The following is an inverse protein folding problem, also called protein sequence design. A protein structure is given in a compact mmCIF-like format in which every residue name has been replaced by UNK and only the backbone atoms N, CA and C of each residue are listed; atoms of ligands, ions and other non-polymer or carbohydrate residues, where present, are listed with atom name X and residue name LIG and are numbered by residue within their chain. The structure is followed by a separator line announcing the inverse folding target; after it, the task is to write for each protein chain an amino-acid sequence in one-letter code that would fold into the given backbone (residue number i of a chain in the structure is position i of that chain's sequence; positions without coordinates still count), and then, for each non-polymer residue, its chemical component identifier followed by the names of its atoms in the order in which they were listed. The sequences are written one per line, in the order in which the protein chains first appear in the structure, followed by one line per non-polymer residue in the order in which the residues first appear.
data_IF_961685624954
#
_entry.id   IF_961685624954
#
_cell.length_a   1.000
_cell.length_b   1.000
_cell.length_c   1.000
_cell.angle_alpha   90.00
_cell.angle_beta   90.00
_cell.angle_gamma   90.00
#
_symmetry.space_group_name_H-M   'P 1'
#
loop_
_entity.id
_entity.type
_entity.pdbx_description
1 polymer ?
#
# COMPACT_ATOMS: atom_id res chain seq x y z
N UNK A 1 3.99 -14.23 -1.28
CA UNK A 1 2.54 -13.62 -0.59
C UNK A 1 1.89 -12.77 -1.37
N UNK A 2 0.56 -12.75 -1.10
CA UNK A 2 -0.39 -11.83 -1.74
C UNK A 2 -0.83 -10.50 -0.48
N UNK A 3 -0.74 -9.46 -1.38
CA UNK A 3 -1.47 -8.01 -0.36
C UNK A 3 -2.53 -7.55 -1.52
N UNK A 4 -3.59 -6.74 -0.93
CA UNK A 4 -4.01 -5.64 -1.37
C UNK A 4 -3.64 -4.36 -1.32
N UNK A 5 -2.99 -3.45 -1.80
CA UNK A 5 -2.69 -2.14 -1.93
C UNK A 5 -3.75 -1.27 -2.50
N UNK A 6 -3.34 0.08 -2.19
CA UNK A 6 -4.30 1.11 -3.22
C UNK A 6 -3.66 2.34 -3.60
N UNK A 7 -3.82 2.80 -4.48
CA UNK A 7 -3.06 4.08 -5.19
C UNK A 7 -4.21 5.15 -5.24
N UNK A 8 -3.93 6.23 -5.09
CA UNK A 8 -4.76 7.67 -4.88
C UNK A 8 -4.02 8.32 -6.04
N UNK A 9 -5.14 8.78 -6.49
CA UNK A 9 -5.01 9.49 -7.42
C UNK A 9 -5.44 10.90 -7.89
N UNK A 10 -4.96 11.51 -7.85
CA UNK A 10 -5.64 12.90 -8.65
C UNK A 10 -5.89 12.91 -10.49
N UNK A 11 -7.31 13.14 -10.53
CA UNK A 11 -7.23 12.98 -11.98
C UNK A 11 -9.20 13.85 -12.40
N UNK A 12 -8.85 14.01 -13.46
CA UNK A 12 -10.31 14.36 -14.01
C UNK A 12 -11.14 13.84 -14.41
N UNK A 13 -10.68 12.14 -14.60
CA UNK A 13 -11.93 11.45 -15.37
C UNK A 13 -10.95 10.25 -14.77
N UNK A 14 -12.18 9.28 -14.96
CA UNK A 14 -11.76 7.54 -14.55
C UNK A 14 -11.02 7.05 -15.33
N UNK A 15 -10.45 7.22 -16.66
CA UNK A 15 -9.40 6.43 -17.24
C UNK A 15 -8.40 7.37 -16.76
N UNK A 16 -8.45 8.53 -17.20
CA UNK A 16 -6.59 9.18 -16.47
C UNK A 16 -6.12 8.72 -15.04
N UNK A 17 -7.25 8.74 -14.32
CA UNK A 17 -7.25 7.79 -12.95
C UNK A 17 -6.68 6.57 -12.94
N UNK A 18 -7.46 5.58 -13.96
CA UNK A 18 -7.05 4.28 -14.06
C UNK A 18 -5.45 4.15 -14.31
N UNK A 19 -5.08 5.30 -15.25
CA UNK A 19 -3.86 4.76 -16.21
C UNK A 19 -2.80 5.39 -15.34
N UNK A 20 -3.04 6.47 -14.35
CA UNK A 20 -2.24 6.29 -13.37
C UNK A 20 -1.80 6.01 -12.43
N UNK A 21 -3.15 5.38 -12.22
CA UNK A 21 -3.04 4.40 -10.68
C UNK A 21 -2.38 3.03 -11.40
N UNK A 22 -2.47 3.06 -12.39
CA UNK A 22 -1.56 1.38 -12.97
C UNK A 22 -0.36 2.64 -13.19
N UNK A 23 0.24 3.49 -13.50
CA UNK A 23 1.36 3.89 -13.49
C UNK A 23 2.22 3.69 -12.14
N UNK A 24 1.44 4.02 -10.58
CA UNK A 24 2.38 3.99 -9.54
C UNK A 24 2.42 2.14 -9.36
N UNK A 25 1.44 1.69 -10.00
CA UNK A 25 1.83 0.08 -9.30
C UNK A 25 3.14 -0.54 -10.29
N UNK A 26 3.08 -0.02 -11.54
CA UNK A 26 4.13 -0.73 -13.06
C UNK A 26 5.58 0.09 -11.95
N UNK A 27 5.84 1.40 -11.15
CA UNK A 27 7.08 2.29 -10.06
C UNK A 27 7.25 1.37 -8.97
N UNK A 28 6.50 1.04 -8.65
CA UNK A 28 6.30 -0.37 -7.54
C UNK A 28 6.78 -1.48 -7.98
N UNK A 29 6.14 -1.84 -9.08
CA UNK A 29 7.42 -3.37 -9.53
C UNK A 29 8.49 -3.93 -10.68
N UNK A 30 9.10 -1.71 -10.66
CA UNK A 30 10.27 -1.88 -11.06
C UNK A 30 10.24 -1.78 -12.62
N UNK A 31 9.06 -1.33 -13.39
CA UNK A 31 8.96 -1.35 -14.73
C UNK A 31 10.05 -0.04 -15.35
N UNK A 32 10.23 0.78 -14.21
CA UNK A 32 10.83 2.36 -14.76
C UNK A 32 12.63 1.65 -14.53
N UNK A 33 12.94 2.60 -15.66
CA UNK A 33 14.89 2.72 -15.28
C UNK A 33 15.62 2.49 -13.92
N UNK A 34 14.79 3.88 -13.37
CA UNK A 34 15.32 3.83 -11.82
C UNK A 34 14.57 3.59 -10.37
N UNK A 35 13.40 2.78 -10.81
CA UNK A 35 12.47 1.87 -9.69
C UNK A 35 13.48 0.49 -9.03
N UNK A 36 13.80 0.39 -8.27
CA UNK A 36 13.81 -0.44 -7.40
C UNK A 36 12.68 -1.78 -7.24
N UNK A 37 12.57 -2.26 -7.58
CA UNK A 37 11.02 -3.71 -7.44
C UNK A 37 10.56 -3.58 -6.11
N UNK A 38 9.89 -3.38 -5.85
CA UNK A 38 9.14 -3.78 -4.05
C UNK A 38 8.63 -4.48 -4.02
N UNK A 39 7.63 -5.02 -5.42
CA UNK A 39 6.45 -6.37 -5.29
C UNK A 39 6.92 -6.77 -6.46
N UNK A 40 6.64 -8.16 -6.35
CA UNK A 40 6.82 -8.70 -7.93
C UNK A 40 6.26 -8.64 -9.27
N UNK A 41 5.23 -8.96 -8.86
CA UNK A 41 3.88 -8.64 -9.67
C UNK A 41 2.41 -7.72 -9.07
N UNK A 42 1.88 -7.32 -9.99
CA UNK A 42 0.71 -6.77 -9.70
C UNK A 42 -0.42 -7.40 -10.52
N UNK A 43 -2.02 -7.63 -10.32
CA UNK A 43 -3.18 -7.50 -10.36
C UNK A 43 -3.74 -7.06 -10.05
N UNK A 44 -5.06 -6.50 -11.56
CA UNK A 44 -6.18 -5.25 -11.38
C UNK A 44 -7.32 -6.19 -11.20
N UNK A 45 -8.37 -5.49 -10.74
CA UNK A 45 -9.46 -6.16 -10.58
C UNK A 45 -10.22 -6.70 -11.63
N UNK A 46 -9.75 -5.88 -13.18
CA UNK A 46 -10.39 -6.21 -14.75
C UNK A 46 -9.48 -7.19 -15.29
N UNK A 47 -8.84 -7.86 -14.29
CA UNK A 47 -7.91 -9.19 -15.07
C UNK A 47 -8.38 -10.57 -14.73
N UNK A 48 -9.09 -10.82 -15.71
CA UNK A 48 -10.32 -12.31 -15.41
C UNK A 48 -9.19 -13.40 -15.37
N UNK A 49 -7.82 -13.33 -16.07
CA UNK A 49 -7.22 -14.53 -16.48
C UNK A 49 -6.36 -14.90 -14.94
N UNK A 50 -6.34 -14.66 -14.22
CA UNK A 50 -5.73 -15.16 -12.93
C UNK A 50 -6.74 -16.44 -12.39
N UNK A 51 -6.05 -16.99 -11.48
CA UNK A 51 -7.28 -18.08 -10.66
C UNK A 51 -6.88 -18.00 -9.14
N UNK A 52 -5.68 -17.13 -8.68
CA UNK A 52 -5.14 -17.46 -7.82
C UNK A 52 -5.24 -16.13 -6.99
N UNK A 53 -5.28 -14.64 -7.35
CA UNK A 53 -5.22 -13.27 -7.62
C UNK A 53 -6.18 -12.69 -7.75
N UNK A 54 -6.34 -11.07 -7.29
CA UNK A 54 -7.35 -10.65 -7.99
C UNK A 54 -8.41 -11.04 -7.02
N UNK A 55 -9.43 -10.64 -7.88
CA UNK A 55 -11.38 -11.23 -7.83
C UNK A 55 -11.11 -12.71 -7.08
N UNK A 56 -10.57 -13.50 -7.50
CA UNK A 56 -10.39 -14.76 -6.91
C UNK A 56 -10.00 -15.08 -5.76
N UNK A 57 -8.93 -13.59 -5.10
CA UNK A 57 -8.88 -13.76 -4.04
C UNK A 57 -9.40 -13.20 -3.25
N UNK A 58 -9.78 -12.10 -3.63
CA UNK A 58 -10.04 -11.02 -2.54
C UNK A 58 -11.65 -10.47 -3.08
N UNK A 59 -12.53 -11.47 -3.66
CA UNK A 59 -13.47 -11.61 -3.54
C UNK A 59 -13.57 -10.16 -5.27
N UNK A 60 -14.83 -9.55 -5.77
CA UNK A 60 -15.52 -8.37 -6.67
C UNK A 60 -15.02 -6.56 -5.73
N UNK A 61 -14.16 -6.42 -6.13
CA UNK A 61 -13.55 -4.81 -5.94
C UNK A 61 -13.46 -4.16 -7.20
N UNK A 62 -14.30 -2.98 -6.68
CA UNK A 62 -13.68 -1.98 -8.57
C UNK A 62 -12.39 -1.80 -9.01
N UNK A 63 -12.66 -1.48 -10.10
CA UNK A 63 -11.28 -1.22 -11.16
C UNK A 63 -10.75 0.03 -10.46
N UNK A 64 -11.52 0.88 -10.45
CA UNK A 64 -11.27 2.37 -9.71
C UNK A 64 -12.68 2.97 -9.26
N UNK A 65 -12.72 4.05 -8.25
CA UNK A 65 -13.46 4.35 -7.78
C UNK A 65 -12.89 5.64 -7.13
N UNK A 66 -14.08 6.47 -7.59
CA UNK A 66 -14.09 8.00 -6.41
C UNK A 66 -14.28 7.59 -5.19
N UNK A 67 -13.01 7.83 -4.38
CA UNK A 67 -13.07 8.42 -3.11
C UNK A 67 -14.16 9.10 -2.25
N UNK A 68 -14.58 9.64 -3.04
CA UNK A 68 -16.86 10.21 -2.74
C UNK A 68 -17.63 9.19 -2.87
N UNK A 69 -17.48 8.24 -3.35
CA UNK A 69 -18.24 7.22 -3.58
C UNK A 69 -18.41 5.71 -2.49
N UNK A 70 -19.28 5.07 -1.77
CA UNK A 70 -19.48 4.80 -0.85
C UNK A 70 -18.19 3.27 -1.17
N UNK A 71 -18.07 2.88 -2.41
CA UNK A 71 -17.37 1.89 -2.51
C UNK A 71 -15.92 2.16 -2.61
N UNK A 72 -15.51 3.61 -2.96
CA UNK A 72 -14.04 4.22 -2.70
C UNK A 72 -13.92 4.47 -1.47
N UNK A 73 -14.80 5.14 -0.55
CA UNK A 73 -14.44 5.55 0.53
C UNK A 73 -14.42 3.97 1.43
N UNK A 74 -15.01 2.73 1.23
CA UNK A 74 -15.13 1.23 2.02
C UNK A 74 -13.40 1.72 1.54
N UNK A 75 -12.33 1.43 0.48
CA UNK A 75 -11.58 0.52 0.14
C UNK A 75 -10.38 1.58 0.52
N UNK A 76 -10.90 2.95 0.55
CA UNK A 76 -10.09 4.01 1.43
C UNK A 76 -9.79 3.68 3.09
N UNK A 77 -10.97 3.48 4.14
CA UNK A 77 -11.24 3.21 5.48
C UNK A 77 -10.31 1.81 5.67
N UNK A 78 -10.45 0.56 4.48
CA UNK A 78 -9.57 -0.73 4.40
C UNK A 78 -8.42 -0.26 4.40
N UNK A 79 -7.99 0.94 3.25
CA UNK A 79 -6.82 0.82 3.03
C UNK A 79 -5.56 1.37 4.35
N UNK A 80 -6.50 2.27 5.11
CA UNK A 80 -6.06 3.29 5.78
C UNK A 80 -6.15 2.63 7.49
N UNK A 81 -7.12 1.45 7.37
CA UNK A 81 -6.57 0.89 8.94
C UNK A 81 -5.78 -0.48 8.60
N UNK A 82 -5.69 -0.75 7.42
CA UNK A 82 -4.72 -1.67 7.39
C UNK A 82 -3.35 -0.88 7.08
N UNK A 83 -3.08 -0.15 7.15
CA UNK A 83 -1.53 1.02 7.09
C UNK A 83 -1.29 0.89 8.75
N UNK A 84 -2.42 1.13 9.17
CA UNK A 84 -2.49 2.08 10.63
C UNK A 84 -2.26 0.70 11.44
N UNK A 85 -3.25 -0.34 11.44
CA UNK A 85 -2.59 -1.93 12.40
C UNK A 85 -1.42 -2.77 11.86
N UNK A 86 -0.52 -1.90 10.83
CA UNK A 86 0.83 -2.72 10.25
C UNK A 86 1.66 -2.22 11.30
N UNK A 87 1.81 -0.32 11.25
CA UNK A 87 2.49 0.58 11.46
C UNK A 87 2.25 0.15 13.26
N UNK A 88 0.94 -0.26 14.01
CA UNK A 88 0.63 -0.09 15.56
C UNK A 88 1.81 -1.95 15.94
N UNK A 89 1.85 -2.59 15.01
CA UNK A 89 1.90 -4.14 15.31
C UNK A 89 3.51 -3.99 15.80
N UNK A 90 4.05 -3.52 14.30
CA UNK A 90 5.62 -2.88 14.37
C UNK A 90 5.99 -2.54 15.57
N UNK A 91 5.26 -0.90 15.95
CA UNK A 91 5.71 -0.20 16.85
C UNK A 91 5.52 -1.26 18.00
N UNK A 92 4.46 -1.90 18.70
CA UNK A 92 4.65 -2.82 19.47
C UNK A 92 5.79 -3.57 20.13
N UNK A 93 6.49 -4.42 18.65
CA UNK A 93 7.35 -5.09 18.74
C UNK A 93 8.92 -4.35 19.05
N UNK A 94 8.71 -3.14 18.19
CA UNK A 94 9.64 -2.21 18.58
C UNK A 94 9.86 -1.66 20.30
N UNK A 95 9.03 -1.31 20.77
CA UNK A 95 9.03 -0.93 22.02
C UNK A 95 9.29 -2.25 22.99
N UNK A 96 8.76 -3.51 22.57
CA UNK A 96 9.49 -4.80 23.41
C UNK A 96 10.77 -5.23 23.12
N UNK A 97 11.52 -4.92 21.94
CA UNK A 97 12.51 -5.35 22.05
C UNK A 97 13.39 -4.24 22.44
N UNK A 98 13.14 -2.88 22.54
CA UNK A 98 14.18 -1.83 23.11
C UNK A 98 13.89 -2.02 24.88
N UNK A 99 12.78 -3.05 25.31
CA UNK A 99 12.35 -2.87 26.45
C UNK A 99 13.08 -3.78 27.26
N UNK A 100 12.96 -5.48 26.41
CA UNK A 100 13.74 -6.83 27.10
C UNK A 100 14.93 -7.25 26.56
N UNK A 101 15.30 -6.62 24.92
CA UNK A 101 16.75 -7.45 24.36
C UNK A 101 17.80 -6.52 25.16
N UNK A 102 18.83 -7.44 24.92
CA UNK A 102 20.26 -6.49 25.53
C UNK A 102 20.72 -6.14 23.37
N UNK A 103 21.52 -5.46 23.27
CA UNK A 103 22.33 -5.51 22.25
C UNK A 103 22.78 -6.04 21.71
N UNK A 104 23.21 -7.42 22.37
CA UNK A 104 23.34 -8.47 21.41
C UNK A 104 22.43 -9.38 21.12
N UNK A 105 21.49 -9.25 21.76
CA UNK A 105 20.15 -10.23 20.89
C UNK A 105 18.91 -9.40 19.85
N UNK A 106 19.43 -7.76 19.97
CA UNK A 106 18.78 -6.67 19.14
C UNK A 106 20.27 -6.99 17.74
N UNK A 107 21.02 -7.25 17.99
CA UNK A 107 21.90 -7.52 16.52
C UNK A 107 21.69 -8.73 15.93
N UNK A 108 21.37 -9.84 16.69
CA UNK A 108 21.21 -11.15 16.09
C UNK A 108 19.03 -11.13 15.46
N UNK A 109 18.89 -9.89 15.75
CA UNK A 109 17.70 -10.12 15.28
C UNK A 109 17.11 -10.79 15.92
N UNK A 110 16.77 -10.87 17.27
CA UNK A 110 15.80 -11.72 17.91
C UNK A 110 14.73 -11.21 17.54
N UNK A 111 13.71 -12.41 17.73
CA UNK A 111 12.54 -12.00 17.27
C UNK A 111 11.88 -11.62 16.60
N UNK A 112 12.77 -10.71 15.13
CA UNK A 112 12.95 -10.13 14.12
C UNK A 112 12.68 -8.39 14.58
N UNK A 113 13.11 -8.38 15.86
CA UNK A 113 13.44 -6.44 16.03
C UNK A 113 13.70 -6.03 15.26
N UNK A 114 14.95 -5.91 14.46
CA UNK A 114 15.59 -4.99 13.13
C UNK A 114 14.45 -5.25 12.60
N UNK A 115 14.01 -6.27 11.89
CA UNK A 115 12.91 -5.96 10.99
C UNK A 115 11.82 -5.46 11.02
N UNK A 116 11.62 -5.22 12.30
CA UNK A 116 10.27 -4.39 12.58
C UNK A 116 10.18 -3.03 13.05
N UNK A 117 12.23 -2.58 13.29
CA UNK A 117 12.23 -1.44 12.87
C UNK A 117 12.45 -1.20 11.33
N UNK A 118 12.97 -1.84 10.76
CA UNK A 118 13.13 -1.99 8.92
C UNK A 118 11.37 -1.35 8.68
N UNK A 119 10.25 -2.30 8.74
CA UNK A 119 9.00 -2.06 8.65
C UNK A 119 8.33 -0.38 8.98
N UNK A 120 8.95 -0.37 10.76
CA UNK A 120 8.46 1.22 10.95
C UNK A 120 9.19 2.53 10.28
N UNK A 121 10.32 2.43 9.49
CA UNK A 121 10.53 3.26 8.96
C UNK A 121 10.39 3.37 7.25
N UNK A 122 9.55 2.00 6.91
CA UNK A 122 10.13 1.80 5.30
C UNK A 122 9.17 2.90 4.97
N UNK A 123 9.57 3.34 3.60
CA UNK A 123 9.13 4.62 2.47
C UNK A 123 8.21 3.86 1.56
N UNK A 124 8.75 2.91 1.43
CA UNK A 124 7.48 1.80 0.36
C UNK A 124 7.51 0.19 0.78
N UNK A 125 6.79 -0.33 0.89
CA UNK A 125 6.43 -2.04 1.22
C UNK A 125 5.58 -2.50 1.45
N UNK A 126 6.00 -4.00 1.78
CA UNK A 126 4.72 -4.55 2.29
C UNK A 126 3.84 -4.87 3.99
N UNK A 127 4.95 -3.33 4.44
CA UNK A 127 4.09 -2.91 5.61
C UNK A 127 3.30 -1.71 5.03
N UNK A 128 3.09 -1.29 4.15
CA UNK A 128 2.17 -0.18 3.45
C UNK A 128 1.02 -0.38 3.18
N UNK A 129 -0.12 -0.01 2.66
CA UNK A 129 -1.54 0.21 2.12
C UNK A 129 -1.65 0.98 0.94
N UNK A 130 -1.25 2.56 1.41
CA UNK A 130 -1.95 3.23 0.58
C UNK A 130 -0.87 4.01 0.18
N UNK A 131 -0.34 3.86 -1.50
CA UNK A 131 0.78 4.87 -2.15
C UNK A 131 -0.36 6.13 -3.21
N UNK A 132 0.72 6.97 -3.17
CA UNK A 132 0.65 8.15 -3.80
C UNK A 132 0.36 7.83 -5.72
N UNK A 133 0.11 8.33 -6.52
CA UNK A 133 0.22 8.51 -8.10
C UNK A 133 2.12 8.29 -8.47
N UNK A 134 2.72 8.28 -7.24
CA UNK A 134 4.45 8.70 -7.67
C UNK A 134 4.84 7.00 -7.23
N UNK A 135 3.87 6.18 -6.45
CA UNK A 135 4.41 4.89 -6.07
C UNK A 135 5.01 5.19 -4.35
N UNK A 136 4.94 6.66 -3.93
CA UNK A 136 5.58 7.27 -2.09
C UNK A 136 4.12 6.35 -1.39
N UNK A 137 4.40 5.83 -0.42
CA UNK A 137 3.36 5.34 0.51
C UNK A 137 3.02 6.43 1.07
N UNK A 138 1.64 6.85 1.58
CA UNK A 138 1.18 7.69 2.26
C UNK A 138 1.28 7.03 3.44
N UNK A 139 1.76 7.81 4.73
CA UNK A 139 2.17 6.97 6.19
C UNK A 139 1.81 7.97 7.55
N UNK A 140 1.07 9.12 6.86
CA UNK A 140 0.49 9.55 8.34
C UNK A 140 -0.69 10.58 7.58
N UNK A 141 -1.29 10.65 8.73
CA UNK A 141 -2.63 11.06 8.47
C UNK A 141 -3.06 12.61 7.63
N UNK A 142 -1.81 13.85 8.18
CA UNK A 142 -1.62 14.79 6.98
C UNK A 142 -1.55 14.14 6.01
N UNK A 143 -0.67 13.47 5.39
CA UNK A 143 -0.15 13.33 4.24
C UNK A 143 -1.53 12.87 3.17
N UNK A 144 -2.18 12.13 4.00
CA UNK A 144 -3.77 11.54 3.82
C UNK A 144 -4.59 12.93 2.88
N UNK A 145 -4.84 13.35 3.92
CA UNK A 145 -5.76 14.41 4.05
C UNK A 145 -5.26 15.45 3.43
N UNK A 146 -4.04 15.78 3.16
CA UNK A 146 -3.51 16.96 1.88
C UNK A 146 -4.20 16.08 0.50
N UNK A 147 -3.65 14.33 0.32
CA UNK A 147 -4.34 13.80 -0.77
C UNK A 147 -5.66 14.69 -1.21
N UNK A 148 -6.70 13.74 0.22
CA UNK A 148 -8.06 13.84 0.12
C UNK A 148 -8.58 15.54 0.13
N UNK A 149 -7.85 16.55 0.38
CA UNK A 149 -8.45 18.07 0.26
C UNK A 149 -7.86 18.52 -1.21
N UNK A 150 -7.45 17.67 -2.41
CA UNK A 150 -6.86 18.30 -3.74
C UNK A 150 -8.46 18.80 -4.34
N UNK A 151 -8.10 20.16 -5.33
CA UNK A 151 -8.75 20.68 -5.89
C UNK A 151 -9.52 19.77 -7.29
N UNK A 152 -8.76 18.80 -7.37
CA UNK A 152 -8.96 17.34 -8.47
C UNK A 152 -9.97 16.44 -7.75
N UNK A 153 -10.24 15.64 -8.65
CA UNK A 153 -11.60 14.52 -8.22
C UNK A 153 -10.18 13.42 -7.78
N UNK A 154 -10.50 12.87 -6.43
CA UNK A 154 -9.18 11.88 -6.00
C UNK A 154 -10.08 10.64 -6.38
N UNK A 155 -9.36 9.52 -6.93
CA UNK A 155 -9.83 8.09 -7.32
C UNK A 155 -9.12 7.20 -6.36
N UNK A 156 -9.18 5.97 -6.05
CA UNK A 156 -8.42 5.11 -5.51
C UNK A 156 -8.64 3.75 -6.35
N UNK A 157 -7.69 3.17 -6.31
CA UNK A 157 -7.37 1.99 -7.41
C UNK A 157 -7.07 0.74 -6.63
N UNK A 158 -7.32 -0.41 -6.53
CA UNK A 158 -7.43 -1.68 -5.88
C UNK A 158 -6.15 -2.29 -6.85
N UNK A 159 -4.93 -2.92 -6.09
CA UNK A 159 -4.15 -3.88 -6.70
C UNK A 159 -4.18 -5.15 -5.81
N UNK A 160 -3.81 -6.43 -6.33
CA UNK A 160 -3.56 -7.39 -5.57
C UNK A 160 -1.94 -7.52 -5.64
N UNK A 161 -0.99 -7.16 -4.94
CA UNK A 161 0.35 -7.69 -5.20
C UNK A 161 1.29 -8.99 -4.62
N UNK A 162 2.47 -8.86 -5.07
CA UNK A 162 3.01 -10.33 -4.75
C UNK A 162 4.31 -9.87 -4.66
N UNK A 163 4.26 -10.56 -2.93
CA UNK A 163 6.12 -9.95 -2.54
C UNK A 163 6.36 -11.31 -1.80
#
# INVERSE_FOLDING_TARGET
MHQLIYALVEAPNRDDALASGNAAFDRLVGVGPDSAAVFDYYVTFDDETTSVAGTARWGELPVVASVDSDEGAELLERGWNATTEEFERNLKRVRTAVDEFSTEELMRDKELARHACYNLGAYRGPSLFLYDEYGGAIRHRDQLDRVLESDEQVWIIPADVHY
#
